data_IF_449590494773
#
_entry.id   IF_449590494773
#
_cell.length_a   1.000
_cell.length_b   1.000
_cell.length_c   1.000
_cell.angle_alpha   90.00
_cell.angle_beta   90.00
_cell.angle_gamma   90.00
#
_symmetry.space_group_name_H-M   'P 1'
#
loop_
_entity.id
_entity.type
_entity.pdbx_description
1 polymer ?
#
# COMPACT_ATOMS: atom_id res chain seq x y z
N UNK A 1 5.80 -0.70 -2.96
CA UNK A 1 6.72 -1.70 -3.72
C UNK A 1 5.76 -1.91 -4.88
N UNK A 2 5.94 -2.16 -6.20
CA UNK A 2 4.98 -2.06 -7.22
C UNK A 2 4.41 -3.47 -7.28
N UNK A 3 3.03 -3.96 -7.28
CA UNK A 3 2.47 -5.10 -7.08
C UNK A 3 2.80 -5.49 -8.68
N UNK A 4 2.86 -5.20 -9.62
CA UNK A 4 3.55 -4.93 -11.26
C UNK A 4 4.94 -5.56 -11.64
N UNK A 5 5.94 -5.43 -10.73
CA UNK A 5 6.87 -6.28 -10.04
C UNK A 5 7.02 -7.44 -9.60
N UNK A 6 5.84 -7.71 -8.72
CA UNK A 6 5.93 -9.03 -7.86
C UNK A 6 5.46 -10.00 -8.88
N UNK A 7 6.52 -11.01 -8.29
CA UNK A 7 6.08 -12.77 -9.32
C UNK A 7 4.47 -12.98 -8.66
N UNK A 8 3.92 -13.01 -9.46
CA UNK A 8 2.48 -14.00 -9.60
C UNK A 8 1.79 -14.49 -8.56
N UNK A 9 2.93 -15.36 -7.81
CA UNK A 9 2.75 -15.36 -6.30
C UNK A 9 2.49 -14.64 -5.44
N UNK A 10 3.32 -13.84 -5.55
CA UNK A 10 2.96 -12.41 -4.53
C UNK A 10 2.29 -11.39 -5.14
N UNK A 11 1.51 -11.33 -6.11
CA UNK A 11 0.19 -11.00 -6.35
C UNK A 11 -1.02 -11.59 -5.73
N UNK A 12 -1.02 -13.19 -5.94
CA UNK A 12 -2.27 -13.45 -5.14
C UNK A 12 -2.24 -13.58 -3.32
N UNK A 13 -0.74 -13.68 -2.66
CA UNK A 13 -0.84 -13.07 -1.51
C UNK A 13 -1.53 -11.70 -1.28
N UNK A 14 -0.98 -10.49 -2.19
CA UNK A 14 -1.68 -9.12 -2.38
C UNK A 14 -3.12 -9.10 -2.25
N UNK A 15 -3.52 -9.63 -3.10
CA UNK A 15 -4.95 -9.69 -3.55
C UNK A 15 -5.63 -10.31 -2.37
N UNK A 16 -5.34 -11.29 -1.66
CA UNK A 16 -5.61 -11.72 -0.59
C UNK A 16 -5.71 -11.09 0.45
N UNK A 17 -4.48 -10.09 0.71
CA UNK A 17 -4.08 -9.06 1.91
C UNK A 17 -5.12 -8.03 1.56
N UNK A 18 -5.50 -7.47 0.23
CA UNK A 18 -6.15 -6.61 -0.24
C UNK A 18 -7.87 -6.82 -0.12
N UNK A 19 -8.26 -7.92 -0.39
CA UNK A 19 -9.56 -8.88 -0.28
C UNK A 19 -9.67 -8.78 1.44
N UNK A 20 -8.82 -9.34 2.61
CA UNK A 20 -9.34 -9.36 3.72
C UNK A 20 -8.70 -7.52 4.79
N UNK A 21 -8.18 -7.08 3.77
CA UNK A 21 -8.32 -5.65 4.48
C UNK A 21 -9.46 -4.85 3.83
N UNK A 22 -10.63 -4.57 4.93
CA UNK A 22 -11.88 -4.02 4.77
C UNK A 22 -11.29 -2.59 3.71
N UNK A 23 -12.06 -2.35 2.65
CA UNK A 23 -12.20 -0.74 2.20
C UNK A 23 -12.08 0.36 2.78
N UNK A 24 -12.82 0.24 4.16
CA UNK A 24 -12.98 1.36 4.95
C UNK A 24 -11.62 1.42 5.96
N UNK A 25 -10.90 0.62 6.40
CA UNK A 25 -9.86 0.67 7.11
C UNK A 25 -8.94 0.99 5.65
N UNK A 26 -8.50 0.57 4.77
CA UNK A 26 -7.82 1.34 3.78
C UNK A 26 -8.21 2.69 3.19
N UNK A 27 -9.15 3.72 3.53
CA UNK A 27 -9.70 4.20 3.26
C UNK A 27 -9.69 5.58 3.98
N UNK A 28 -9.20 5.15 5.45
CA UNK A 28 -9.10 5.90 6.63
C UNK A 28 -7.18 5.59 6.43
N UNK A 29 -6.91 4.91 6.58
CA UNK A 29 -5.28 4.43 5.98
C UNK A 29 -4.74 5.95 4.90
N UNK A 30 -5.37 5.85 3.65
CA UNK A 30 -5.01 7.22 2.79
C UNK A 30 -5.05 8.36 3.12
N UNK A 31 -6.35 8.63 3.83
CA UNK A 31 -6.69 9.73 4.29
C UNK A 31 -5.36 10.12 5.49
N UNK A 32 -5.16 9.61 5.98
CA UNK A 32 -3.64 9.42 7.24
C UNK A 32 -2.64 9.27 6.76
N UNK A 33 -2.60 8.70 5.37
CA UNK A 33 -1.14 8.96 4.82
C UNK A 33 -1.47 10.80 3.70
N UNK A 34 -2.72 10.79 4.08
CA UNK A 34 -2.66 12.46 3.03
C UNK A 34 -2.59 13.37 3.65
N UNK A 35 -2.81 13.16 5.25
CA UNK A 35 -2.72 13.89 6.50
C UNK A 35 -1.28 13.77 7.04
N UNK A 36 -0.43 12.96 6.58
CA UNK A 36 1.02 12.78 7.13
C UNK A 36 1.76 13.53 5.66
N UNK A 37 2.30 14.64 6.04
CA UNK A 37 3.15 14.95 4.81
C UNK A 37 4.24 14.43 5.06
N UNK A 38 4.96 13.81 5.38
CA UNK A 38 6.21 12.41 5.46
C UNK A 38 6.15 11.53 4.78
N UNK A 39 4.74 11.02 4.91
CA UNK A 39 4.27 9.62 4.34
C UNK A 39 3.73 10.00 3.15
N UNK A 40 3.23 10.75 2.73
CA UNK A 40 3.06 11.71 1.18
C UNK A 40 4.64 11.64 0.11
N UNK A 41 5.31 12.21 1.38
CA UNK A 41 6.79 12.67 0.80
C UNK A 41 7.26 11.15 0.22
N UNK A 42 7.63 10.54 1.32
CA UNK A 42 8.37 9.23 0.92
C UNK A 42 7.50 8.52 -0.38
N UNK A 43 6.09 8.36 -0.70
CA UNK A 43 5.32 7.89 -1.38
C UNK A 43 6.04 9.12 -2.96
N UNK A 44 6.12 10.17 -2.85
CA UNK A 44 6.45 11.00 -3.91
C UNK A 44 7.56 11.01 -4.81
N UNK A 45 8.77 10.33 -3.32
CA UNK A 45 9.83 10.32 -3.48
C UNK A 45 9.87 9.15 -4.39
N UNK A 46 9.10 8.19 -4.32
CA UNK A 46 9.07 6.77 -4.94
C UNK A 46 8.16 7.24 -6.44
N UNK A 47 8.22 8.69 -6.25
CA UNK A 47 7.07 8.35 -7.79
C UNK A 47 5.13 7.83 -7.59
N UNK A 48 4.77 7.74 -6.32
CA UNK A 48 3.66 7.08 -5.81
C UNK A 48 2.62 8.11 -5.33
N UNK A 49 1.59 8.03 -4.92
CA UNK A 49 0.29 8.39 -4.76
C UNK A 49 -0.27 7.99 -3.52
N UNK A 50 -1.29 8.43 -2.80
CA UNK A 50 -2.04 7.45 -1.42
C UNK A 50 -2.70 6.99 -2.28
N UNK A 51 -3.42 7.28 -3.81
CA UNK A 51 -4.80 6.72 -4.07
C UNK A 51 -4.06 5.47 -5.10
N UNK A 52 -2.50 5.32 -5.08
CA UNK A 52 -2.31 4.47 -5.69
C UNK A 52 -1.68 2.79 -5.10
N UNK A 53 -1.89 3.49 -3.50
CA UNK A 53 -1.75 2.23 -2.86
C UNK A 53 -2.56 1.23 -2.42
N UNK A 54 -2.54 -0.09 -3.11
CA UNK A 54 -3.80 -1.21 -2.61
C UNK A 54 -3.93 -1.82 -2.14
N UNK A 55 -2.90 -2.10 -1.31
CA UNK A 55 -2.57 -3.28 -0.11
C UNK A 55 -1.56 -2.18 0.83
N UNK A 56 -1.57 -3.10 2.01
CA UNK A 56 -0.64 -2.74 2.79
C UNK A 56 -0.40 -4.07 3.91
N UNK A 57 0.82 -4.36 3.90
CA UNK A 57 1.50 -5.39 4.65
C UNK A 57 1.89 -4.62 6.31
N UNK A 58 1.86 -5.73 6.98
CA UNK A 58 2.68 -5.00 8.82
C UNK A 58 3.20 -6.36 8.57
N UNK A 59 4.60 -6.45 8.63
CA UNK A 59 5.22 -7.61 8.92
C UNK A 59 5.31 -7.32 10.55
N UNK A 60 5.41 -9.01 11.05
CA UNK A 60 5.91 -9.20 12.79
C UNK A 60 6.81 -8.67 13.40
N UNK A 61 7.53 -7.76 12.71
CA UNK A 61 8.19 -7.14 13.01
C UNK A 61 7.70 -4.94 13.13
N UNK A 62 6.38 -5.29 13.24
CA UNK A 62 5.81 -3.87 12.93
C UNK A 62 6.24 -3.20 11.33
N UNK A 63 6.65 -3.50 10.79
CA UNK A 63 7.43 -2.86 9.98
C UNK A 63 5.65 -2.54 8.33
N UNK A 64 5.57 -1.36 8.31
CA UNK A 64 4.54 -1.17 6.90
C UNK A 64 5.47 -1.30 5.76
N UNK A 65 4.87 -2.22 4.67
CA UNK A 65 5.02 -2.12 3.62
C UNK A 65 3.55 -1.89 2.83
N UNK A 66 4.05 -1.18 1.94
CA UNK A 66 2.98 -0.25 1.51
C UNK A 66 2.74 -1.14 -0.48
N UNK A 67 2.15 -1.50 -1.08
CA UNK A 67 1.98 -2.27 -2.43
C UNK A 67 1.19 -1.04 -2.78
N UNK A 68 1.92 -0.73 -4.06
CA UNK A 68 1.36 0.53 -5.12
C UNK A 68 1.22 -0.68 -6.18
N UNK A 69 0.19 0.30 -7.10
CA UNK A 69 -0.16 -0.31 -8.52
C UNK A 69 -0.21 0.48 -9.04
N UNK A 70 0.81 1.00 -10.44
CA UNK A 70 0.94 1.94 -11.42
C UNK A 70 -0.48 1.77 -12.20
N UNK A 71 -0.69 3.49 -12.46
CA UNK A 71 -2.55 3.14 -13.24
C UNK A 71 -2.33 3.42 -14.96
#
# INVERSE_FOLDING_TARGET
MDIDELKSDLRSQVDAIVASTKQDDMNSLRESIDATPETLSALKAKGRNSAQVVAINIDKEGVLTLFTRAT
#
